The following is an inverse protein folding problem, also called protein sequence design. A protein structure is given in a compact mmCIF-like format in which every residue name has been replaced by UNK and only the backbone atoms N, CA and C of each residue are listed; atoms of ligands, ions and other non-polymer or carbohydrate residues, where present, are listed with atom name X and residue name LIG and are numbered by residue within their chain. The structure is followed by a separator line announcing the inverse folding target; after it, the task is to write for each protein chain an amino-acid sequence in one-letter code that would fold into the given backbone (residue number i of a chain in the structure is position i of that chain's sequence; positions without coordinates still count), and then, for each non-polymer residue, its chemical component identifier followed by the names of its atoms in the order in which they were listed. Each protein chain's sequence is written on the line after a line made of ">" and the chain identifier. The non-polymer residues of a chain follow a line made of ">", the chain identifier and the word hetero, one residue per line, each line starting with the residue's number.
data_IF_352739169343
#
_entry.id   IF_352739169343
#
_cell.length_a   1.000
_cell.length_b   1.000
_cell.length_c   1.000
_cell.angle_alpha   90.00
_cell.angle_beta   90.00
_cell.angle_gamma   90.00
#
_symmetry.space_group_name_H-M   'P 1'
#
loop_
_entity.id
_entity.type
_entity.pdbx_description
1 polymer ?
#
# COMPACT_ATOMS: atom_id res chain seq x y z
N UNK A 1 -13.70 -20.82 7.03
CA UNK A 1 -13.28 -19.99 7.94
C UNK A 1 -12.09 -18.83 7.03
N UNK A 2 -11.12 -20.10 6.77
CA UNK A 2 -10.32 -19.45 5.42
C UNK A 2 -10.86 -18.74 4.52
N UNK A 3 -11.35 -18.89 3.33
CA UNK A 3 -12.08 -18.14 2.40
C UNK A 3 -12.76 -17.27 2.43
N UNK A 4 -13.21 -16.83 3.72
CA UNK A 4 -13.58 -15.57 4.13
C UNK A 4 -12.69 -14.73 4.27
N UNK A 5 -11.59 -14.67 4.93
CA UNK A 5 -10.26 -13.83 5.29
C UNK A 5 -9.89 -13.85 3.54
N UNK A 6 -9.80 -14.93 2.63
CA UNK A 6 -9.18 -14.39 1.94
C UNK A 6 -10.22 -13.53 0.47
N UNK A 7 -11.45 -13.78 0.80
CA UNK A 7 -12.00 -12.70 0.09
C UNK A 7 -11.92 -11.54 0.63
N UNK A 8 -11.76 -11.21 2.09
CA UNK A 8 -11.57 -10.32 2.65
C UNK A 8 -10.46 -9.49 2.13
N UNK A 9 -9.26 -10.19 2.52
CA UNK A 9 -8.01 -9.45 1.61
C UNK A 9 -8.11 -9.18 -0.15
N UNK A 10 -8.95 -9.84 -0.81
CA UNK A 10 -9.10 -9.95 -2.48
C UNK A 10 -9.87 -8.05 -2.21
N UNK A 11 -10.20 -8.12 -1.92
CA UNK A 11 -11.72 -7.15 -1.51
C UNK A 11 -11.14 -5.58 -1.33
N UNK A 12 -10.04 -6.16 -0.07
CA UNK A 12 -8.97 -4.87 0.12
C UNK A 12 -8.22 -4.52 -0.50
N UNK A 13 -7.49 -5.60 -1.68
CA UNK A 13 -6.33 -5.58 -2.74
C UNK A 13 -7.37 -4.43 -4.04
N UNK A 14 -8.14 -4.81 -3.93
CA UNK A 14 -8.95 -4.39 -5.23
C UNK A 14 -9.28 -2.77 -4.89
N UNK A 15 -9.91 -2.79 -3.53
CA UNK A 15 -9.88 -1.58 -3.36
C UNK A 15 -8.69 -0.17 -3.45
N UNK A 16 -7.45 -0.77 -2.82
CA UNK A 16 -6.40 -0.14 -2.92
C UNK A 16 -6.06 -0.03 -4.54
N UNK A 17 -5.62 -0.77 -5.05
CA UNK A 17 -5.42 -0.96 -6.32
C UNK A 17 -6.40 -0.22 -7.52
N UNK A 18 -7.69 0.19 -7.09
CA UNK A 18 -8.64 1.31 -7.78
C UNK A 18 -8.71 2.56 -7.33
N UNK A 19 -7.92 3.15 -6.57
CA UNK A 19 -7.68 4.27 -6.15
C UNK A 19 -6.24 4.77 -5.91
N UNK A 20 -5.46 4.21 -6.42
CA UNK A 20 -4.18 4.29 -6.38
C UNK A 20 -3.61 3.89 -7.91
N UNK A 21 -2.34 4.44 -8.09
CA UNK A 21 -1.29 3.72 -9.24
C UNK A 21 -0.65 2.66 -8.95
N UNK A 22 -1.00 1.97 -7.90
CA UNK A 22 0.41 0.63 -7.62
C UNK A 22 -0.63 -0.54 -8.58
N UNK A 23 0.46 -1.12 -8.69
CA UNK A 23 -0.13 -2.79 -9.41
C UNK A 23 -0.50 -3.39 -8.10
N UNK A 24 -1.57 -4.57 -8.47
CA UNK A 24 -2.23 -5.56 -7.81
C UNK A 24 -0.77 -6.73 -7.33
N UNK A 25 0.04 -6.76 -8.59
CA UNK A 25 0.71 -7.32 -8.75
C UNK A 25 2.29 -7.31 -7.35
N UNK A 26 2.32 -5.71 -7.52
CA UNK A 26 3.15 -4.89 -6.43
C UNK A 26 3.18 -4.92 -5.01
N UNK A 27 1.53 -4.60 -4.84
CA UNK A 27 0.88 -4.21 -3.78
C UNK A 27 1.14 -5.86 -2.86
N UNK A 28 0.65 -6.76 -3.74
CA UNK A 28 0.60 -8.05 -2.77
C UNK A 28 2.09 -8.67 -2.46
N UNK A 29 3.29 -8.56 -3.48
CA UNK A 29 5.19 -8.07 -3.43
C UNK A 29 4.72 -7.67 -1.96
N UNK A 30 4.27 -5.98 -1.92
CA UNK A 30 4.64 -5.31 -0.12
C UNK A 30 3.53 -5.87 0.77
N UNK A 31 2.74 -6.87 0.75
CA UNK A 31 2.10 -7.81 1.92
C UNK A 31 3.13 -8.58 2.17
N UNK A 32 3.66 -9.70 1.37
CA UNK A 32 4.87 -10.31 1.63
C UNK A 32 6.27 -10.59 1.73
N UNK A 33 6.69 -9.15 1.49
CA UNK A 33 7.93 -8.66 1.63
C UNK A 33 8.36 -8.18 3.45
N UNK A 34 8.23 -9.67 4.07
CA UNK A 34 8.70 -9.69 5.57
C UNK A 34 10.28 -9.64 5.64
N UNK A 35 10.95 -8.26 5.60
CA UNK A 35 12.21 -8.47 6.04
C UNK A 35 12.29 -7.79 7.85
N UNK A 36 12.76 -9.45 8.87
CA UNK A 36 13.19 -9.31 9.83
C UNK A 36 11.67 -8.32 10.84
N UNK A 37 11.60 -9.92 11.50
CA UNK A 37 11.06 -10.05 12.47
C UNK A 37 9.47 -9.95 12.42
N UNK A 38 8.75 -10.98 12.62
CA UNK A 38 7.75 -11.70 13.93
C UNK A 38 7.07 -10.89 14.77
N UNK A 39 5.76 -9.94 13.89
CA UNK A 39 4.93 -10.00 14.63
C UNK A 39 4.03 -9.25 14.13
N UNK A 40 4.03 -8.71 12.84
CA UNK A 40 2.98 -7.89 12.16
C UNK A 40 3.11 -7.75 10.92
N UNK A 41 1.98 -7.69 9.99
CA UNK A 41 2.12 -8.69 8.88
C UNK A 41 1.84 -7.08 8.01
N UNK A 42 2.82 -7.05 7.25
CA UNK A 42 2.92 -5.80 6.30
C UNK A 42 4.40 -5.55 5.99
N UNK A 43 5.06 -4.71 5.05
CA UNK A 43 5.62 -3.60 4.81
C UNK A 43 5.77 -2.05 4.97
N UNK A 44 6.78 -1.86 6.17
CA UNK A 44 6.58 -0.28 6.77
C UNK A 44 7.03 0.53 5.34
N UNK A 45 6.49 1.70 4.45
CA UNK A 45 7.03 2.31 3.34
C UNK A 45 7.46 3.46 3.84
N UNK A 46 8.65 4.31 3.47
CA UNK A 46 8.89 5.27 3.71
C UNK A 46 8.02 6.49 2.73
N UNK A 47 7.93 7.29 3.09
CA UNK A 47 6.91 8.59 2.27
C UNK A 47 7.25 8.31 0.69
N UNK A 48 8.74 8.59 0.68
CA UNK A 48 9.37 8.02 -0.75
C UNK A 48 8.29 6.64 -1.39
N UNK A 49 8.82 5.46 -0.83
CA UNK A 49 8.58 4.74 -1.41
C UNK A 49 7.09 4.52 -1.61
N UNK A 50 6.10 5.18 -0.72
CA UNK A 50 4.69 5.26 -0.74
C UNK A 50 4.50 6.01 -2.53
N UNK A 51 5.28 6.77 -2.65
CA UNK A 51 5.11 7.59 -4.24
C UNK A 51 5.59 6.84 -4.91
N UNK A 52 6.65 6.10 -4.87
CA UNK A 52 7.59 5.62 -5.78
C UNK A 52 6.52 4.60 -6.32
N UNK A 53 6.15 3.72 -5.27
CA UNK A 53 5.17 2.60 -5.29
C UNK A 53 4.09 2.86 -5.98
N UNK A 54 3.21 4.21 -6.01
CA UNK A 54 2.53 4.30 -6.50
C UNK A 54 0.98 4.06 -5.66
N UNK A 55 1.14 4.34 -4.31
CA UNK A 55 0.13 4.47 -3.28
C UNK A 55 -0.54 6.00 -3.29
N UNK A 56 0.56 6.77 -3.17
CA UNK A 56 0.26 8.49 -2.91
C UNK A 56 0.85 9.34 -3.73
N UNK A 57 0.02 10.31 -4.56
CA UNK A 57 0.48 10.77 -5.37
C UNK A 57 1.81 12.17 -5.17
N UNK A 58 1.93 12.40 -3.94
CA UNK A 58 3.36 13.18 -3.70
C UNK A 58 3.23 13.46 -2.21
N UNK A 59 4.30 13.81 -1.90
CA UNK A 59 5.05 13.79 -0.26
C UNK A 59 5.18 15.27 -0.39
N UNK A 60 4.57 16.26 0.37
CA UNK A 60 4.91 17.51 0.75
C UNK A 60 4.07 17.71 2.22
N UNK A 61 4.66 19.38 2.26
CA UNK A 61 3.25 19.95 3.37
C UNK A 61 2.67 21.02 3.06
N UNK A 62 1.57 21.45 4.31
CA UNK A 62 0.52 22.14 3.68
C UNK A 62 0.65 23.37 3.41
N UNK A 63 2.04 23.72 3.21
CA UNK A 63 2.06 24.95 2.36
C UNK A 63 2.58 24.35 0.84
N UNK A 64 2.61 23.75 0.31
CA UNK A 64 2.50 23.84 -0.81
C UNK A 64 1.35 23.18 -1.40
N UNK A 65 0.71 22.24 -0.34
CA UNK A 65 -0.76 21.96 -1.13
C UNK A 65 -1.91 23.41 -1.46
N UNK A 66 -1.45 24.40 -0.51
CA UNK A 66 -2.14 25.48 -0.44
C UNK A 66 -1.70 26.17 -1.82
N UNK A 67 -0.55 25.96 -2.35
CA UNK A 67 -0.31 26.74 -3.57
C UNK A 67 -0.28 26.10 -4.67
N UNK A 68 -1.31 25.02 -5.29
CA UNK A 68 -1.97 24.59 -5.90
C UNK A 68 -3.02 24.29 -6.18
#
# INVERSE_FOLDING_TARGET
>A
TYEYLEKMQDRVIKFVTSHSRITEEKFRELMFRTGDLVRDVGTVLVGKDAVENGLINEIGGIGKALAK
#
